data_IF_661842149199
#
_entry.id   IF_661842149199
#
_cell.length_a   1.000
_cell.length_b   1.000
_cell.length_c   1.000
_cell.angle_alpha   90.00
_cell.angle_beta   90.00
_cell.angle_gamma   90.00
#
_symmetry.space_group_name_H-M   'P 1'
#
loop_
_entity.id
_entity.type
_entity.pdbx_description
1 polymer ?
#
# COMPACT_ATOMS: atom_id res chain seq x y z
N UNK A 1 -2.38 8.12 18.95
CA UNK A 1 -2.64 6.91 18.59
C UNK A 1 -2.03 6.79 16.80
N UNK A 2 -1.70 5.95 16.44
CA UNK A 2 -0.61 6.11 15.37
C UNK A 2 -1.60 4.87 13.96
N UNK A 3 -1.63 5.77 12.65
CA UNK A 3 -2.15 5.46 11.81
C UNK A 3 -1.55 5.63 10.47
N UNK A 4 -1.37 4.85 9.31
CA UNK A 4 -0.41 4.99 8.12
C UNK A 4 -1.17 5.12 7.02
N UNK A 5 -1.29 5.50 5.86
CA UNK A 5 -1.41 5.52 4.73
C UNK A 5 -0.53 4.69 3.83
N UNK A 6 -0.98 3.23 3.37
CA UNK A 6 0.30 2.57 2.69
C UNK A 6 -0.54 2.43 1.06
N UNK A 7 0.20 3.06 -0.28
CA UNK A 7 -0.18 3.02 -1.54
C UNK A 7 1.23 2.15 -2.04
N UNK A 8 0.83 1.53 -3.65
CA UNK A 8 1.34 0.84 -4.35
C UNK A 8 0.83 1.57 -5.70
N UNK A 9 2.27 0.99 -6.45
CA UNK A 9 1.67 0.94 -8.39
C UNK A 9 2.86 0.33 -8.73
N UNK A 10 2.19 -0.21 -9.49
CA UNK A 10 3.04 -1.46 -10.57
C UNK A 10 3.81 -0.55 -11.81
N UNK A 11 5.43 -1.11 -11.80
CA UNK A 11 6.14 -0.63 -13.12
C UNK A 11 6.30 1.18 -13.26
N UNK A 12 6.37 1.86 -11.95
CA UNK A 12 5.92 3.30 -12.01
C UNK A 12 5.79 3.94 -11.04
N UNK A 13 6.79 4.86 -10.90
CA UNK A 13 6.76 5.42 -9.84
C UNK A 13 5.19 6.18 -9.63
N UNK A 14 4.36 6.47 -8.21
CA UNK A 14 3.04 7.27 -8.31
C UNK A 14 3.22 8.50 -7.71
N UNK A 15 2.61 8.82 -8.90
CA UNK A 15 2.45 10.50 -8.71
C UNK A 15 1.76 10.80 -7.77
N UNK A 16 1.88 11.33 -6.67
CA UNK A 16 1.21 11.56 -5.81
C UNK A 16 0.80 13.28 -5.38
N UNK A 17 1.19 14.09 -6.36
CA UNK A 17 0.47 15.67 -6.43
C UNK A 17 -0.86 15.12 -7.42
N UNK A 18 -1.26 13.78 -7.91
CA UNK A 18 -2.10 13.98 -8.98
C UNK A 18 -3.16 13.19 -8.16
N UNK A 19 -4.19 12.63 -9.23
CA UNK A 19 -5.54 12.18 -8.70
C UNK A 19 -4.85 10.50 -7.96
N UNK A 20 -6.04 10.16 -7.34
CA UNK A 20 -6.19 8.60 -6.23
C UNK A 20 -5.94 7.46 -7.92
N UNK A 21 -6.50 8.09 -8.94
CA UNK A 21 -6.96 7.08 -10.60
C UNK A 21 -5.25 6.87 -11.08
N UNK A 22 -4.17 7.55 -10.20
CA UNK A 22 -2.86 6.98 -10.66
C UNK A 22 -2.09 5.84 -9.69
N UNK A 23 -2.63 5.69 -8.65
CA UNK A 23 -2.06 4.84 -7.93
C UNK A 23 -2.95 3.43 -7.81
N UNK A 24 -2.18 2.03 -8.01
CA UNK A 24 -2.78 0.87 -8.69
C UNK A 24 -3.61 0.10 -7.26
N UNK A 25 -3.29 0.50 -6.32
CA UNK A 25 -3.75 0.06 -4.92
C UNK A 25 -3.54 0.76 -3.76
N UNK A 26 -4.24 1.15 -2.91
CA UNK A 26 -4.34 2.10 -2.11
C UNK A 26 -4.61 1.21 -0.04
N UNK A 27 -4.50 1.40 0.65
CA UNK A 27 -5.33 1.33 2.00
C UNK A 27 -5.26 2.19 2.85
N UNK A 28 -5.59 2.20 3.88
CA UNK A 28 -5.43 3.25 5.46
C UNK A 28 -5.22 1.70 6.56
N UNK A 29 -3.99 1.96 7.45
CA UNK A 29 -3.63 1.65 8.36
C UNK A 29 -4.41 2.30 10.01
N UNK A 30 -5.89 1.69 10.33
CA UNK A 30 -6.24 2.96 11.50
C UNK A 30 -5.82 2.22 12.43
N UNK A 31 -6.39 2.58 13.65
CA UNK A 31 -6.07 2.05 14.62
C UNK A 31 -7.44 0.52 15.00
N UNK A 32 -8.54 0.53 14.36
CA UNK A 32 -8.82 -0.10 14.34
C UNK A 32 -8.63 -1.64 13.71
N UNK A 33 -7.89 -1.38 12.25
CA UNK A 33 -7.09 -2.30 11.62
C UNK A 33 -6.15 -3.01 12.09
N UNK A 34 -5.48 -2.70 13.09
CA UNK A 34 -4.44 -3.77 14.33
C UNK A 34 -5.12 -5.00 14.22
N UNK A 35 -4.59 -6.50 13.84
CA UNK A 35 -4.57 -7.13 14.01
C UNK A 35 -4.35 -7.50 15.84
N UNK A 36 -4.84 -8.74 16.61
CA UNK A 36 -4.58 -8.82 17.42
C UNK A 36 -3.18 -8.97 18.16
N UNK A 37 -2.35 -9.15 17.18
CA UNK A 37 -0.55 -9.56 17.55
C UNK A 37 0.03 -8.09 17.20
N UNK A 38 -0.76 -6.70 17.12
CA UNK A 38 -0.13 -5.73 17.11
C UNK A 38 0.21 -5.15 15.23
N UNK A 39 -0.04 -5.70 14.70
CA UNK A 39 0.35 -5.71 12.98
C UNK A 39 -0.26 -5.30 12.47
N UNK A 40 -0.06 -4.80 11.47
CA UNK A 40 -0.98 -3.68 10.51
C UNK A 40 -0.83 -4.94 8.83
N UNK A 41 -1.94 -5.55 8.25
CA UNK A 41 -1.34 -6.66 7.18
C UNK A 41 -2.27 -6.04 5.84
N UNK A 42 -1.43 -6.17 5.07
CA UNK A 42 -2.29 -5.94 3.54
C UNK A 42 -1.00 -7.01 2.56
N UNK A 43 -2.54 -7.62 1.70
CA UNK A 43 -2.22 -8.52 0.76
C UNK A 43 -2.49 -8.45 -0.74
N UNK A 44 -1.27 -8.09 -2.02
CA UNK A 44 -1.71 -7.59 -2.88
C UNK A 44 -2.62 -9.19 -3.66
N UNK A 45 -3.52 -8.71 -4.23
CA UNK A 45 -4.08 -10.14 -5.08
C UNK A 45 -3.39 -10.45 -6.06
N UNK A 46 -2.65 -11.74 -6.46
CA UNK A 46 -1.94 -12.23 -7.06
C UNK A 46 -2.71 -11.94 -8.77
N UNK A 47 -3.99 -12.20 -8.64
CA UNK A 47 -4.64 -11.60 -10.43
C UNK A 47 -3.98 -10.63 -10.59
N UNK A 48 -3.59 -9.33 -10.31
CA UNK A 48 -3.31 -8.22 -10.08
C UNK A 48 -1.95 -8.16 -10.76
N UNK A 49 -0.89 -8.98 -10.41
CA UNK A 49 0.02 -9.00 -10.67
C UNK A 49 0.74 -9.70 -12.10
N UNK A 50 0.08 -10.51 -13.03
CA UNK A 50 0.38 -10.66 -14.44
C UNK A 50 1.03 -9.75 -15.39
N UNK A 51 1.56 -9.07 -15.94
CA UNK A 51 2.12 -8.50 -16.88
C UNK A 51 3.34 -7.18 -16.38
N UNK A 52 3.09 -7.10 -14.84
CA UNK A 52 4.02 -6.46 -14.23
C UNK A 52 5.21 -7.05 -13.72
N UNK A 53 6.21 -6.23 -13.64
CA UNK A 53 7.58 -5.94 -13.43
C UNK A 53 8.53 -5.58 -12.13
N UNK A 54 7.28 -5.21 -11.63
CA UNK A 54 8.33 -4.47 -10.15
C UNK A 54 7.11 -3.46 -9.70
N UNK A 55 7.06 -3.99 -8.27
CA UNK A 55 5.85 -3.45 -6.98
C UNK A 55 6.75 -1.98 -6.48
N UNK A 56 6.36 -0.62 -6.63
CA UNK A 56 6.81 0.41 -6.06
C UNK A 56 5.74 0.52 -4.87
N UNK A 57 6.02 0.33 -3.73
CA UNK A 57 5.39 1.26 -2.55
C UNK A 57 5.16 2.36 -1.53
N UNK A 58 4.43 2.59 -0.88
CA UNK A 58 5.00 4.15 -0.09
C UNK A 58 4.28 4.25 0.81
N UNK A 59 4.28 4.12 2.21
CA UNK A 59 3.96 4.06 3.37
C UNK A 59 4.27 5.75 3.94
N UNK A 60 3.32 6.23 4.53
CA UNK A 60 3.15 7.50 5.45
C UNK A 60 2.69 7.15 6.71
N UNK A 61 2.96 7.80 7.56
CA UNK A 61 2.47 8.36 8.93
C UNK A 61 1.50 9.66 8.99
N UNK A 62 -0.01 9.54 9.36
CA UNK A 62 -0.79 10.13 9.18
C UNK A 62 -1.05 11.21 10.33
N UNK A 63 -1.22 12.51 10.30
CA UNK A 63 -1.61 13.16 11.26
C UNK A 63 -2.40 13.11 11.80
N UNK A 64 -2.73 14.25 13.34
CA UNK A 64 -3.80 14.14 13.90
C UNK A 64 -5.04 14.35 13.68
N UNK A 65 -5.12 15.12 12.58
CA UNK A 65 -6.21 15.77 12.05
C UNK A 65 -6.62 14.66 10.80
N UNK A 66 -5.57 14.28 10.15
CA UNK A 66 -6.28 13.04 9.23
C UNK A 66 -7.08 11.94 10.01
N UNK A 67 -6.20 11.45 10.73
CA UNK A 67 -6.50 10.48 12.00
C UNK A 67 -7.92 10.36 11.97
N UNK A 68 -8.35 11.39 12.76
CA UNK A 68 -9.81 12.21 13.19
C UNK A 68 -10.73 11.76 11.58
N UNK A 69 -10.43 12.71 10.53
CA UNK A 69 -11.11 12.71 9.28
C UNK A 69 -11.16 11.05 8.81
N UNK A 70 -10.40 10.21 8.69
CA UNK A 70 -9.89 9.06 7.78
C UNK A 70 -10.24 8.11 8.90
N UNK A 71 -9.97 7.86 10.54
CA UNK A 71 -10.05 6.87 10.65
C UNK A 71 -11.43 6.74 11.62
N UNK A 72 -11.64 8.01 12.40
CA UNK A 72 -12.83 8.07 13.11
C UNK A 72 -13.63 8.42 12.60
N UNK A 73 -13.99 9.23 12.01
CA UNK A 73 -15.11 9.96 11.50
C UNK A 73 -15.66 8.84 10.34
N UNK A 74 -16.57 8.12 10.76
CA UNK A 74 -17.50 7.33 9.84
C UNK A 74 -18.59 8.07 8.67
N UNK A 75 -18.34 9.18 8.54
CA UNK A 75 -18.71 9.94 7.86
C UNK A 75 -17.70 10.53 6.32
N UNK A 76 -18.59 9.15 5.53
CA UNK A 76 -17.53 9.74 3.73
C UNK A 76 -16.42 9.76 3.66
N UNK A 77 -15.63 8.51 3.37
CA UNK A 77 -14.25 8.33 2.73
C UNK A 77 -14.78 8.38 1.44
N UNK A 78 -15.06 9.84 0.79
CA UNK A 78 -15.42 10.07 -0.47
C UNK A 78 -15.54 11.93 -0.26
N UNK A 79 -14.04 11.92 -1.19
CA UNK A 79 -13.62 12.04 -2.36
C UNK A 79 -11.76 12.20 -2.68
N UNK A 80 -10.97 12.17 -1.43
CA UNK A 80 -10.21 12.36 -1.28
C UNK A 80 -9.19 11.42 -0.23
N UNK A 81 -8.03 10.78 -0.93
CA UNK A 81 -6.89 10.54 -0.47
C UNK A 81 -6.40 11.56 0.13
N UNK A 82 -5.48 11.13 1.82
CA UNK A 82 -4.68 12.37 2.08
C UNK A 82 -3.37 12.29 1.36
N UNK A 83 -2.94 12.75 -0.13
CA UNK A 83 -1.48 12.45 -1.09
C UNK A 83 -1.17 13.76 -0.89
N UNK A 84 0.26 13.68 -0.13
CA UNK A 84 0.96 14.60 0.09
C UNK A 84 2.32 14.19 -0.74
N UNK A 85 2.82 15.33 -1.56
CA UNK A 85 3.86 15.19 -1.99
C UNK A 85 5.04 15.42 -1.26
N UNK A 86 5.34 15.68 -0.01
CA UNK A 86 6.00 16.26 1.27
C UNK A 86 6.69 14.90 1.99
N UNK A 87 8.41 15.38 2.33
CA UNK A 87 8.43 14.66 2.77
C UNK A 87 8.33 14.51 4.29
N UNK A 88 8.16 13.18 5.25
CA UNK A 88 7.56 13.15 6.70
C UNK A 88 8.07 12.91 7.49
N UNK A 89 8.58 12.76 8.77
CA UNK A 89 8.99 12.44 9.49
C UNK A 89 8.35 11.51 10.06
N UNK A 90 8.71 10.12 10.67
CA UNK A 90 7.40 8.90 11.31
C UNK A 90 7.57 9.28 12.86
N UNK A 91 6.79 9.71 13.67
CA UNK A 91 6.91 9.96 14.86
C UNK A 91 7.44 8.96 15.79
N UNK A 92 7.03 7.85 15.81
CA UNK A 92 7.70 6.28 16.46
C UNK A 92 8.58 5.65 15.79
N UNK A 93 9.07 4.34 16.27
CA UNK A 93 10.08 3.38 15.65
C UNK A 93 8.82 2.87 14.89
N UNK A 94 9.04 2.13 13.42
CA UNK A 94 8.58 1.11 13.24
C UNK A 94 9.08 0.03 12.40
N UNK A 95 8.48 -1.14 12.27
CA UNK A 95 9.21 -2.38 11.73
C UNK A 95 8.39 -2.53 10.51
N UNK A 96 8.93 -2.89 8.86
CA UNK A 96 8.31 -3.32 8.01
C UNK A 96 9.41 -4.75 7.69
N UNK A 97 8.12 -5.65 7.06
CA UNK A 97 8.72 -7.14 6.93
C UNK A 97 7.43 -6.80 5.31
N UNK A 98 8.26 -7.38 4.29
CA UNK A 98 7.57 -7.97 3.75
C UNK A 98 7.59 -9.48 2.73
N UNK A 99 7.16 -9.92 2.81
CA UNK A 99 7.24 -11.34 1.94
C UNK A 99 6.71 -11.40 0.53
N UNK A 100 7.22 -12.20 -0.11
CA UNK A 100 6.89 -12.05 -1.48
C UNK A 100 7.05 -14.11 -2.00
N UNK A 101 6.48 -14.33 -2.78
CA UNK A 101 6.34 -15.74 -2.92
C UNK A 101 6.20 -16.12 -4.83
N UNK A 102 6.73 -16.44 -5.47
CA UNK A 102 7.05 -16.95 -6.72
C UNK A 102 6.92 -18.09 -7.26
N UNK A 103 6.60 -18.68 -8.30
CA UNK A 103 6.72 -19.75 -8.70
C UNK A 103 7.28 -19.49 -10.41
N UNK A 104 8.46 -19.73 -10.60
CA UNK A 104 8.81 -19.89 -11.82
C UNK A 104 9.62 -21.10 -12.45
N UNK A 105 8.98 -20.91 -13.42
CA UNK A 105 9.66 -22.58 -14.41
C UNK A 105 10.11 -22.06 -15.47
N UNK A 106 10.60 -23.41 -16.35
CA UNK A 106 10.48 -22.92 -18.04
C UNK A 106 9.32 -23.77 -18.61
N UNK A 107 8.86 -23.10 -19.76
CA UNK A 107 7.45 -24.20 -20.61
C UNK A 107 8.34 -24.81 -21.01
N UNK A 108 7.86 -25.43 -22.42
CA UNK A 108 7.75 -26.31 -23.10
C UNK A 108 8.65 -26.12 -24.49
N UNK A 109 8.73 -24.29 -24.59
CA UNK A 109 10.06 -23.31 -25.56
C UNK A 109 10.60 -23.11 -25.13
N UNK A 110 11.47 -23.43 -23.33
CA UNK A 110 12.40 -23.25 -23.03
C UNK A 110 12.44 -21.50 -22.51
N UNK A 111 10.72 -20.88 -22.39
CA UNK A 111 10.94 -19.55 -21.65
C UNK A 111 10.38 -19.21 -20.24
N UNK A 112 10.92 -18.60 -19.60
CA UNK A 112 10.70 -18.63 -18.31
C UNK A 112 9.27 -17.84 -18.09
N UNK A 113 8.41 -18.62 -17.06
CA UNK A 113 7.10 -18.08 -17.21
C UNK A 113 7.15 -18.08 -15.51
N UNK A 114 6.03 -17.37 -15.16
CA UNK A 114 5.26 -17.23 -13.73
C UNK A 114 3.88 -17.88 -13.48
N UNK A 115 3.68 -18.41 -12.46
CA UNK A 115 1.95 -18.74 -12.56
C UNK A 115 2.18 -18.51 -10.56
N UNK A 116 2.97 -17.39 -10.37
CA UNK A 116 3.16 -17.17 -8.71
C UNK A 116 2.72 -15.59 -9.11
#
# INVERSE_FOLDING_TARGET
SLAYLFIYKFDQTPLLNSSINLIDGWTLFCPFNLTNDGIYRYFIDNQQTPGHQSLIFGMRELNSTEINNYCLNNSSINTSLPIIDESINFTSNYELRIYTSGCYYLDENNDWKSDG
#
